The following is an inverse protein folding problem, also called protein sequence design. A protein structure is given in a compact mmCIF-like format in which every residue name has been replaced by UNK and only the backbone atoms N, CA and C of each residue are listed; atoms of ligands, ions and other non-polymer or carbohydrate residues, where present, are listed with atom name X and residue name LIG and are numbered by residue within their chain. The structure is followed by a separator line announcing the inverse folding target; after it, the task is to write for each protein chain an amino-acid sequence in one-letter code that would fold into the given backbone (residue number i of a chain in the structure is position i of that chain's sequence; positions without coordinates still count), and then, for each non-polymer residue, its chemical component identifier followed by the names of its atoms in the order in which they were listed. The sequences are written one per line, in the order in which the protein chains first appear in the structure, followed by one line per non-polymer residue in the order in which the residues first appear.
data_IF_677117284262
#
_entry.id   IF_677117284262
#
_cell.length_a   1.000
_cell.length_b   1.000
_cell.length_c   1.000
_cell.angle_alpha   90.00
_cell.angle_beta   90.00
_cell.angle_gamma   90.00
#
_symmetry.space_group_name_H-M   'P 1'
#
loop_
_entity.id
_entity.type
_entity.pdbx_description
1 polymer ?
#
# COMPACT_ATOMS: atom_id res chain seq x y z
N UNK A 1 -26.84 3.16 17.96
CA UNK A 1 -26.90 1.73 18.05
C UNK A 1 -25.62 1.08 18.59
N UNK A 2 -24.99 0.76 19.88
CA UNK A 2 -24.16 0.86 19.92
C UNK A 2 -24.10 -1.17 19.80
N UNK A 3 -23.06 -1.72 19.45
CA UNK A 3 -22.77 -3.38 19.13
C UNK A 3 -21.75 -3.50 20.18
N UNK A 4 -22.01 -4.02 20.89
CA UNK A 4 -21.19 -4.58 22.16
C UNK A 4 -20.98 -6.04 21.80
N UNK A 5 -19.56 -5.99 21.75
CA UNK A 5 -18.61 -6.98 21.50
C UNK A 5 -18.67 -7.45 22.54
N UNK A 6 -19.06 -8.56 23.59
CA UNK A 6 -18.77 -9.47 24.26
C UNK A 6 -18.10 -10.20 23.89
N UNK A 7 -17.19 -10.70 23.82
CA UNK A 7 -15.78 -11.62 23.69
C UNK A 7 -15.27 -11.77 25.09
N UNK A 8 -15.58 -12.84 25.35
CA UNK A 8 -14.86 -13.01 26.70
C UNK A 8 -13.90 -14.38 26.45
N UNK A 9 -12.78 -14.09 25.56
CA UNK A 9 -11.82 -15.54 25.44
C UNK A 9 -10.70 -14.83 25.03
N UNK A 10 -9.73 -15.95 24.91
CA UNK A 10 -8.04 -15.27 24.73
C UNK A 10 -8.09 -15.32 23.31
N UNK A 11 -7.14 -15.17 22.69
CA UNK A 11 -6.70 -14.14 21.31
C UNK A 11 -6.90 -15.51 20.38
N UNK A 12 -6.31 -16.30 20.89
CA UNK A 12 -6.26 -17.72 20.46
C UNK A 12 -7.66 -18.42 20.05
N UNK A 13 -8.50 -18.54 20.59
CA UNK A 13 -10.05 -18.77 21.27
C UNK A 13 -10.94 -17.82 19.74
N UNK A 14 -10.57 -16.85 19.62
CA UNK A 14 -10.91 -15.55 18.62
C UNK A 14 -10.39 -15.61 17.29
N UNK A 15 -8.91 -16.50 16.99
CA UNK A 15 -8.62 -16.92 15.57
C UNK A 15 -9.56 -17.82 15.43
N UNK A 16 -9.33 -19.19 15.85
CA UNK A 16 -10.46 -20.49 16.25
C UNK A 16 -11.50 -20.05 15.85
N UNK A 17 -12.10 -19.20 16.33
CA UNK A 17 -13.17 -18.81 16.00
C UNK A 17 -14.01 -18.20 14.92
N UNK A 18 -12.70 -17.60 14.05
CA UNK A 18 -13.24 -16.53 12.59
C UNK A 18 -12.57 -17.73 12.02
N UNK A 19 -11.41 -18.99 12.60
CA UNK A 19 -10.85 -19.89 10.78
C UNK A 19 -12.75 -20.60 10.92
N UNK A 20 -13.24 -21.02 12.33
CA UNK A 20 -14.23 -22.38 11.73
C UNK A 20 -15.69 -21.46 11.18
N UNK A 21 -15.81 -19.82 11.35
CA UNK A 21 -16.63 -19.07 10.06
C UNK A 21 -16.31 -19.46 8.83
N UNK A 22 -15.15 -19.16 8.91
CA UNK A 22 -14.67 -19.30 6.90
C UNK A 22 -14.88 -20.12 6.55
N UNK A 23 -15.16 -21.62 7.67
CA UNK A 23 -15.22 -22.97 6.93
C UNK A 23 -16.54 -22.92 6.29
N UNK A 24 -17.44 -22.78 7.33
CA UNK A 24 -18.71 -22.73 7.22
C UNK A 24 -19.42 -22.07 5.97
N UNK A 25 -18.65 -20.72 6.16
CA UNK A 25 -19.39 -20.01 4.87
C UNK A 25 -18.61 -20.49 3.35
N UNK A 26 -17.56 -21.09 3.12
CA UNK A 26 -16.94 -22.15 2.36
C UNK A 26 -17.62 -23.09 1.43
N UNK A 27 -18.75 -23.72 2.46
CA UNK A 27 -19.30 -25.41 2.01
C UNK A 27 -20.56 -24.83 0.82
N UNK A 28 -20.80 -23.77 0.12
CA UNK A 28 -21.77 -23.45 -0.56
C UNK A 28 -21.55 -23.09 -2.33
N UNK A 29 -20.25 -22.76 -2.54
CA UNK A 29 -19.52 -22.92 -3.87
C UNK A 29 -18.46 -23.59 -4.59
N UNK A 30 -19.04 -24.48 -5.09
CA UNK A 30 -18.02 -25.49 -6.19
C UNK A 30 -17.88 -24.98 -7.36
N UNK A 31 -16.33 -23.99 -6.90
CA UNK A 31 -15.46 -23.14 -8.30
C UNK A 31 -14.43 -23.83 -7.71
N UNK A 32 -13.49 -24.75 -9.14
CA UNK A 32 -11.73 -25.12 -8.80
C UNK A 32 -11.40 -24.00 -8.31
N UNK A 33 -11.22 -24.23 -6.91
CA UNK A 33 -9.67 -22.89 -6.34
C UNK A 33 -8.54 -23.55 -6.65
N UNK A 34 -7.77 -23.16 -7.18
CA UNK A 34 -6.32 -23.11 -6.89
C UNK A 34 -5.65 -23.16 -5.15
N UNK A 35 -5.62 -24.24 -5.11
CA UNK A 35 -4.82 -24.43 -3.67
C UNK A 35 -3.66 -23.45 -3.20
N UNK A 36 -4.38 -22.34 -2.69
CA UNK A 36 -3.15 -21.48 -2.54
C UNK A 36 -2.54 -22.21 -0.96
N UNK A 37 -1.04 -22.65 -0.87
CA UNK A 37 -1.19 -23.61 0.23
C UNK A 37 0.26 -22.73 0.62
N UNK A 38 -0.39 -22.04 2.36
CA UNK A 38 0.26 -21.39 3.07
C UNK A 38 1.67 -21.81 3.34
N UNK A 39 1.84 -22.81 3.48
CA UNK A 39 3.27 -23.50 4.05
C UNK A 39 4.75 -23.14 3.19
N UNK A 40 4.11 -22.41 2.06
CA UNK A 40 5.79 -21.79 1.45
C UNK A 40 6.04 -20.43 1.90
N UNK A 41 5.85 -20.30 3.21
CA UNK A 41 6.25 -18.91 3.65
C UNK A 41 7.90 -19.08 3.91
N UNK A 42 8.22 -19.00 2.63
CA UNK A 42 9.87 -19.07 2.02
C UNK A 42 10.14 -17.60 3.26
N UNK A 43 10.88 -18.14 4.42
CA UNK A 43 11.09 -17.28 5.61
C UNK A 43 12.25 -16.42 4.88
N UNK A 44 11.44 -15.22 4.64
CA UNK A 44 12.49 -13.61 3.99
C UNK A 44 13.75 -13.56 4.81
N UNK A 45 14.72 -14.43 5.45
CA UNK A 45 15.75 -14.29 6.22
C UNK A 45 16.87 -13.59 5.79
N UNK A 46 16.91 -13.72 4.37
CA UNK A 46 18.17 -13.12 3.12
C UNK A 46 18.08 -11.85 2.69
N UNK A 47 17.58 -10.90 3.13
CA UNK A 47 17.16 -9.47 2.72
C UNK A 47 18.44 -8.91 3.02
N UNK A 48 19.43 -8.54 3.37
CA UNK A 48 20.57 -7.93 3.25
C UNK A 48 20.09 -7.63 2.02
N UNK A 49 19.91 -6.45 1.55
CA UNK A 49 20.74 -5.79 0.38
C UNK A 49 21.69 -5.19 0.09
N UNK A 50 22.95 -5.57 -1.07
CA UNK A 50 24.26 -4.79 -0.77
C UNK A 50 24.48 -3.69 -0.11
N UNK A 51 23.15 -2.69 -0.28
CA UNK A 51 23.23 -1.56 0.73
C UNK A 51 23.79 -1.27 2.04
N UNK A 52 22.66 -2.62 2.53
CA UNK A 52 23.27 -2.80 4.31
C UNK A 52 24.29 -3.79 4.39
N UNK A 53 24.79 -4.78 3.38
CA UNK A 53 25.98 -5.34 3.44
C UNK A 53 27.26 -3.83 3.52
N UNK A 54 27.06 -3.23 3.01
CA UNK A 54 28.33 -1.98 3.09
C UNK A 54 27.95 -0.89 3.88
N UNK A 55 27.18 -0.44 4.38
CA UNK A 55 26.82 0.62 5.68
C UNK A 55 26.25 0.13 6.78
N UNK A 56 26.22 -1.03 7.32
CA UNK A 56 26.11 -1.93 8.16
C UNK A 56 27.28 -2.44 9.20
N UNK A 57 28.41 -2.47 8.61
CA UNK A 57 29.65 -2.95 8.94
C UNK A 57 30.77 -2.04 10.00
N UNK A 58 31.23 -2.92 10.59
CA UNK A 58 32.27 -1.66 11.42
C UNK A 58 33.39 -1.12 10.68
N UNK A 59 33.72 -1.49 9.58
CA UNK A 59 34.72 -1.61 8.95
C UNK A 59 34.22 -0.24 7.76
N UNK A 60 32.71 0.09 7.70
CA UNK A 60 32.26 0.82 6.55
C UNK A 60 31.85 2.16 7.62
N UNK A 61 31.89 1.95 9.07
CA UNK A 61 31.14 2.83 9.70
C UNK A 61 31.42 4.29 9.68
N UNK A 62 32.96 4.54 8.91
CA UNK A 62 33.07 6.31 9.10
C UNK A 62 32.43 5.91 7.34
N UNK A 63 32.10 5.80 6.37
CA UNK A 63 31.63 6.14 5.44
C UNK A 63 29.69 6.55 5.61
N UNK A 64 29.42 5.66 6.92
CA UNK A 64 28.00 5.61 7.35
C UNK A 64 27.64 6.95 7.89
N UNK A 65 29.34 7.57 8.49
CA UNK A 65 29.38 8.86 9.45
C UNK A 65 29.65 10.06 7.81
N UNK A 66 29.86 9.88 6.68
CA UNK A 66 30.09 10.84 6.29
C UNK A 66 28.52 10.91 5.53
N UNK A 67 28.63 9.65 5.17
CA UNK A 67 26.45 10.23 4.65
C UNK A 67 25.82 11.08 6.04
N UNK A 68 25.88 10.67 7.01
CA UNK A 68 25.04 11.13 7.81
C UNK A 68 25.59 13.21 8.14
N UNK A 69 27.11 13.15 8.12
CA UNK A 69 27.50 14.55 8.32
C UNK A 69 26.82 15.70 6.84
N UNK A 70 26.82 14.45 5.23
CA UNK A 70 26.93 15.12 4.33
C UNK A 70 25.01 15.67 3.71
N UNK A 71 24.19 14.57 4.80
CA UNK A 71 22.74 14.71 4.43
C UNK A 71 22.08 16.03 5.81
N UNK A 72 23.18 16.21 6.91
CA UNK A 72 23.08 17.08 8.27
C UNK A 72 23.66 18.59 7.82
N UNK A 73 24.73 18.50 7.33
CA UNK A 73 25.40 19.47 6.94
C UNK A 73 26.44 19.68 8.49
N UNK A 74 26.62 18.26 8.78
CA UNK A 74 27.80 18.47 10.40
C UNK A 74 29.21 17.94 10.03
N UNK A 75 30.14 17.98 10.90
CA UNK A 75 31.30 17.20 10.36
C UNK A 75 31.88 16.30 11.71
N UNK A 76 30.88 15.84 12.00
CA UNK A 76 31.63 14.73 12.72
C UNK A 76 33.07 13.79 13.05
N UNK A 77 33.41 13.59 13.09
CA UNK A 77 34.71 12.95 12.95
C UNK A 77 35.40 11.70 13.13
N UNK A 78 34.83 11.21 14.68
CA UNK A 78 34.73 10.03 15.18
C UNK A 78 33.68 9.31 14.81
N UNK A 79 34.05 8.18 14.18
CA UNK A 79 32.82 6.66 13.71
C UNK A 79 31.99 6.32 14.67
N UNK A 80 33.19 6.24 16.30
CA UNK A 80 32.46 5.90 17.45
C UNK A 80 31.62 6.59 17.96
N UNK A 81 31.35 7.26 17.87
CA UNK A 81 29.82 8.45 17.99
C UNK A 81 28.44 8.12 17.77
N UNK A 82 28.76 7.31 16.55
CA UNK A 82 27.71 6.19 16.00
C UNK A 82 27.49 4.88 16.54
N UNK A 83 26.18 4.84 17.16
CA UNK A 83 25.78 3.54 17.92
C UNK A 83 24.73 2.74 17.54
N UNK A 84 24.73 2.01 16.86
CA UNK A 84 24.05 1.09 15.81
C UNK A 84 22.92 0.79 16.78
N UNK A 85 21.55 0.58 16.54
CA UNK A 85 20.35 0.56 17.28
C UNK A 85 19.23 -0.39 16.36
N UNK A 86 20.11 -1.23 15.11
CA UNK A 86 19.42 -1.75 14.20
C UNK A 86 18.35 -2.81 15.01
N UNK A 87 17.30 -3.17 14.33
CA UNK A 87 16.31 -4.21 14.55
C UNK A 87 16.21 -5.17 13.83
N UNK A 88 17.22 -6.22 14.57
CA UNK A 88 17.12 -7.95 14.00
C UNK A 88 15.83 -9.11 14.04
N UNK A 89 15.01 -8.71 15.02
CA UNK A 89 14.23 -9.64 14.98
C UNK A 89 12.87 -8.74 16.27
N UNK A 90 11.73 -9.19 15.96
CA UNK A 90 10.80 -7.99 16.64
C UNK A 90 9.89 -9.76 16.92
N UNK A 91 9.68 -10.13 18.32
CA UNK A 91 9.18 -11.45 18.29
C UNK A 91 7.68 -11.43 17.68
N UNK A 92 7.21 -9.95 17.81
CA UNK A 92 5.68 -10.13 17.08
C UNK A 92 5.42 -9.19 15.98
N UNK A 93 6.94 -8.84 15.10
CA UNK A 93 6.70 -8.21 13.74
C UNK A 93 7.53 -8.73 13.42
N UNK A 94 7.15 -9.19 11.84
CA UNK A 94 8.46 -9.51 10.95
C UNK A 94 8.88 -8.58 10.05
N UNK A 95 9.32 -7.26 11.20
CA UNK A 95 9.39 -6.00 10.30
C UNK A 95 10.92 -5.91 11.26
N UNK A 96 12.13 -5.91 9.59
CA UNK A 96 12.95 -5.42 9.85
C UNK A 96 13.71 -3.83 9.15
N UNK A 97 13.94 -3.41 9.87
CA UNK A 97 14.76 -2.11 9.26
C UNK A 97 16.73 -1.89 8.54
N UNK A 98 16.59 -1.14 7.99
CA UNK A 98 17.93 -1.91 6.79
C UNK A 98 19.29 -1.68 8.04
N UNK A 99 18.94 0.21 8.45
CA UNK A 99 19.95 0.44 9.08
C UNK A 99 19.40 1.56 9.93
N UNK A 100 20.03 1.53 11.66
CA UNK A 100 19.46 2.62 11.97
C UNK A 100 20.34 2.74 13.63
N UNK A 101 20.55 4.08 13.43
CA UNK A 101 21.77 4.43 14.94
C UNK A 101 21.53 5.42 15.43
N UNK A 102 21.71 5.79 16.70
CA UNK A 102 22.11 7.30 17.47
C UNK A 102 23.14 7.84 17.03
N UNK A 103 23.45 8.42 16.93
CA UNK A 103 24.15 10.13 17.47
C UNK A 103 24.35 11.38 17.58
N UNK A 104 24.44 11.38 18.41
CA UNK A 104 24.11 12.54 19.45
C UNK A 104 23.12 12.61 20.54
N UNK A 105 21.84 13.87 19.67
CA UNK A 105 20.88 13.28 20.29
C UNK A 105 19.91 13.14 19.51
N UNK A 106 20.18 12.19 18.21
CA UNK A 106 19.13 12.05 16.99
C UNK A 106 19.50 10.49 17.29
N UNK A 107 18.48 10.12 16.68
CA UNK A 107 18.01 8.77 16.13
C UNK A 107 17.46 8.41 14.60
N UNK A 108 18.31 8.01 14.20
CA UNK A 108 18.48 7.95 12.45
C UNK A 108 17.96 6.25 11.58
N UNK A 109 17.30 6.55 10.99
CA UNK A 109 16.77 5.64 10.38
C UNK A 109 16.61 5.81 8.59
N UNK A 110 18.01 4.42 8.69
CA UNK A 110 17.74 4.36 6.88
C UNK A 110 17.60 3.37 6.18
N UNK A 111 16.67 3.62 5.02
CA UNK A 111 16.11 2.06 4.31
C UNK A 111 16.70 2.53 3.21
N UNK A 112 16.77 1.16 2.24
CA UNK A 112 17.30 0.85 0.88
C UNK A 112 15.98 0.90 0.34
N UNK A 113 15.34 1.59 -0.90
CA UNK A 113 14.52 0.69 -1.86
C UNK A 113 14.68 0.39 -2.89
N UNK A 114 14.30 -0.68 -3.78
CA UNK A 114 14.95 -1.22 -5.30
C UNK A 114 13.08 -0.48 -6.16
N UNK A 115 12.03 -0.50 -5.13
CA UNK A 115 10.82 -0.02 -5.42
C UNK A 115 10.10 1.04 -4.68
N UNK A 116 9.14 1.74 -5.38
CA UNK A 116 8.58 2.62 -4.83
C UNK A 116 7.39 2.33 -4.00
N UNK A 117 7.81 2.66 -2.75
CA UNK A 117 6.79 2.05 -1.67
C UNK A 117 5.94 3.27 -0.90
N UNK A 118 4.64 3.43 -1.18
CA UNK A 118 3.97 4.88 -0.53
C UNK A 118 4.13 4.59 1.04
N UNK A 119 4.27 3.44 1.34
CA UNK A 119 4.08 3.43 2.50
C UNK A 119 4.85 3.72 3.45
N UNK A 120 5.79 4.10 3.07
CA UNK A 120 7.32 4.20 3.48
C UNK A 120 7.28 5.06 4.81
N UNK A 121 6.18 5.86 4.82
CA UNK A 121 5.63 6.79 6.15
C UNK A 121 5.41 5.88 7.31
N UNK A 122 4.31 5.03 6.74
CA UNK A 122 3.69 4.33 7.78
C UNK A 122 4.92 3.37 8.24
N UNK A 123 5.58 2.64 7.73
CA UNK A 123 6.94 1.70 7.88
C UNK A 123 7.97 2.38 9.21
N UNK A 124 8.16 3.37 8.50
CA UNK A 124 8.72 4.22 9.43
C UNK A 124 8.44 4.68 11.20
N UNK A 125 7.22 5.21 11.15
CA UNK A 125 6.14 5.59 12.12
C UNK A 125 6.33 4.26 13.07
N UNK A 126 5.94 3.00 12.76
CA UNK A 126 6.17 1.98 13.52
C UNK A 126 7.39 1.22 13.84
N UNK A 127 8.41 1.10 13.19
CA UNK A 127 9.94 1.34 13.20
C UNK A 127 10.54 2.16 14.30
N UNK A 128 10.31 3.70 14.57
CA UNK A 128 10.62 4.46 15.47
C UNK A 128 9.73 4.27 16.68
N UNK A 129 8.36 3.69 16.87
CA UNK A 129 7.68 3.63 17.67
C UNK A 129 8.24 2.43 18.76
N UNK A 130 9.10 0.75 17.88
CA UNK A 130 9.92 0.13 18.72
C UNK A 130 11.42 0.79 18.92
N UNK A 131 11.95 1.41 18.25
CA UNK A 131 13.18 2.12 18.32
C UNK A 131 12.85 3.05 19.58
N UNK A 132 12.14 3.56 19.47
CA UNK A 132 11.72 4.40 20.73
C UNK A 132 11.57 3.49 22.47
N UNK A 133 10.70 2.39 21.89
CA UNK A 133 10.26 1.66 22.76
C UNK A 133 11.45 0.83 23.92
N UNK A 134 12.35 0.51 23.02
CA UNK A 134 13.46 0.28 23.19
C UNK A 134 14.45 1.04 23.97
N UNK A 135 14.23 2.37 23.45
CA UNK A 135 15.28 3.14 24.22
C UNK A 135 14.87 3.99 25.50
N UNK A 136 13.42 3.92 26.02
CA UNK A 136 13.29 4.26 27.02
C UNK A 136 13.19 2.80 27.88
N UNK A 137 13.02 2.13 27.51
CA UNK A 137 12.63 0.07 28.19
C UNK A 137 14.72 0.37 28.72
N UNK A 138 15.19 0.58 28.55
CA UNK A 138 16.85 0.55 29.01
C UNK A 138 17.04 2.11 29.91
N UNK A 139 16.17 2.94 30.10
CA UNK A 139 16.21 4.11 30.82
C UNK A 139 15.11 4.50 31.98
N UNK A 140 14.15 3.29 31.99
CA UNK A 140 12.32 3.02 33.01
C UNK A 140 11.66 3.40 32.24
N UNK A 141 11.38 3.18 30.97
CA UNK A 141 9.52 3.36 30.73
C UNK A 141 8.93 4.29 31.64
N UNK A 142 8.45 3.43 32.77
CA UNK A 142 7.67 4.09 33.40
C UNK A 142 7.94 5.29 33.63
N UNK A 143 8.48 6.28 33.50
CA UNK A 143 9.23 7.18 33.27
C UNK A 143 7.94 8.77 32.47
N UNK A 144 7.03 7.79 31.49
CA UNK A 144 6.56 8.37 30.73
C UNK A 144 5.18 8.55 31.08
N UNK A 145 4.92 8.18 32.36
CA UNK A 145 3.57 8.10 33.09
C UNK A 145 3.77 9.23 34.71
N UNK A 146 5.18 10.03 34.33
CA UNK A 146 5.14 10.76 35.84
C UNK A 146 4.86 12.27 35.08
N UNK A 147 5.04 13.51 35.63
CA UNK A 147 4.55 14.60 35.30
C UNK A 147 5.75 15.10 34.90
N UNK A 148 7.04 14.80 34.68
CA UNK A 148 8.22 15.31 33.96
C UNK A 148 8.22 14.82 32.58
N UNK A 149 8.50 15.68 31.90
CA UNK A 149 8.80 15.79 30.03
C UNK A 149 9.70 14.70 30.24
N UNK A 150 9.56 13.80 29.53
CA UNK A 150 10.57 12.80 29.11
C UNK A 150 11.34 13.37 27.45
N UNK A 151 12.57 13.33 27.54
CA UNK A 151 13.27 13.89 26.36
C UNK A 151 14.07 12.23 25.93
N UNK A 152 13.54 12.53 24.44
CA UNK A 152 14.42 11.22 23.66
C UNK A 152 14.93 11.69 22.29
N UNK A 153 15.70 11.49 21.86
CA UNK A 153 16.57 11.51 20.39
C UNK A 153 15.43 12.30 19.10
N UNK A 154 15.92 12.95 18.60
CA UNK A 154 15.01 13.87 17.73
C UNK A 154 14.86 12.39 16.14
N UNK A 155 13.80 12.25 15.99
CA UNK A 155 13.67 11.22 14.78
C UNK A 155 14.67 11.74 13.64
N UNK A 156 15.24 10.80 12.26
CA UNK A 156 15.10 11.59 11.22
C UNK A 156 14.99 9.88 10.79
N UNK A 157 14.71 10.38 9.29
CA UNK A 157 13.93 9.18 8.65
C UNK A 157 14.43 9.31 7.52
N UNK A 158 15.31 8.40 6.62
CA UNK A 158 15.56 8.34 5.28
C UNK A 158 15.42 7.47 4.29
N UNK A 159 14.48 7.22 3.32
CA UNK A 159 14.81 6.35 2.06
C UNK A 159 15.74 6.27 1.17
N UNK A 160 17.34 5.80 0.56
CA UNK A 160 17.59 5.45 -0.27
C UNK A 160 16.97 4.82 -1.63
N UNK A 161 16.21 5.68 -2.52
CA UNK A 161 15.78 5.02 -3.49
C UNK A 161 16.73 4.58 -4.39
N UNK A 162 16.85 3.50 -4.81
CA UNK A 162 17.36 2.94 -6.69
C UNK A 162 16.83 2.22 -7.46
N UNK A 163 15.21 2.52 -7.36
CA UNK A 163 14.47 1.67 -8.18
C UNK A 163 14.83 2.04 -9.52
N UNK A 164 13.91 1.78 -10.46
CA UNK A 164 13.68 1.74 -11.94
C UNK A 164 12.42 2.86 -12.78
N UNK A 165 11.82 3.18 -11.70
CA UNK A 165 10.82 4.55 -11.74
C UNK A 165 11.73 5.52 -12.54
N UNK A 166 11.30 6.31 -13.90
CA UNK A 166 11.54 7.41 -14.75
C UNK A 166 11.43 8.50 -13.85
N UNK A 167 10.72 8.67 -12.96
CA UNK A 167 10.19 10.00 -12.96
C UNK A 167 10.42 10.28 -11.38
N UNK A 168 10.98 9.65 -10.38
CA UNK A 168 11.33 10.44 -9.16
C UNK A 168 12.30 11.09 -8.89
N UNK A 169 12.06 12.33 -8.28
CA UNK A 169 12.86 13.70 -8.36
C UNK A 169 14.06 12.96 -7.03
N UNK A 170 14.99 13.88 -7.57
CA UNK A 170 16.31 13.68 -6.32
C UNK A 170 16.13 13.93 -5.05
N UNK A 171 14.51 14.39 -4.36
CA UNK A 171 14.51 14.85 -3.35
C UNK A 171 12.82 14.77 -3.24
N UNK A 172 12.32 13.58 -2.84
CA UNK A 172 10.52 13.47 -2.56
C UNK A 172 10.11 13.54 -1.06
N UNK A 173 9.20 14.08 -0.42
CA UNK A 173 8.72 13.78 0.52
C UNK A 173 7.67 13.28 0.73
N UNK A 174 8.13 12.10 1.38
CA UNK A 174 6.55 11.53 1.89
C UNK A 174 5.72 11.30 3.16
N UNK A 175 4.32 11.62 2.80
CA UNK A 175 3.44 11.95 4.20
C UNK A 175 2.88 10.93 4.76
N UNK A 176 2.29 10.31 5.78
CA UNK A 176 1.48 9.60 6.61
C UNK A 176 0.43 9.94 6.22
N UNK A 177 0.22 10.87 6.77
CA UNK A 177 -1.29 11.98 6.33
C UNK A 177 -2.19 12.12 4.77
N UNK A 178 -1.09 10.76 3.31
CA UNK A 178 -1.48 10.62 2.24
C UNK A 178 -2.13 9.31 2.49
N UNK A 179 -1.84 8.56 3.74
CA UNK A 179 -3.11 7.56 4.17
C UNK A 179 -3.95 6.77 5.25
N UNK A 180 -4.15 8.13 5.38
CA UNK A 180 -5.53 8.69 6.57
C UNK A 180 -6.51 7.94 5.68
N UNK A 181 -7.58 7.27 6.07
CA UNK A 181 -8.73 7.37 5.51
C UNK A 181 -9.68 8.59 5.38
N UNK A 182 -9.47 9.59 6.26
CA UNK A 182 -10.16 10.73 6.78
C UNK A 182 -8.83 11.91 6.41
N UNK A 183 -8.90 12.37 5.55
CA UNK A 183 -8.01 14.06 5.30
C UNK A 183 -8.81 15.60 5.79
N UNK A 184 -8.56 14.75 7.51
CA UNK A 184 -8.47 16.31 7.82
C UNK A 184 -7.20 17.60 8.45
N UNK A 185 -7.64 18.43 7.86
CA UNK A 185 -6.42 19.58 8.06
C UNK A 185 -6.15 19.96 9.24
N UNK A 186 -7.38 19.66 10.28
CA UNK A 186 -6.79 20.35 11.26
C UNK A 186 -5.62 19.40 12.39
N UNK A 187 -5.55 18.10 12.07
CA UNK A 187 -5.28 16.89 12.71
C UNK A 187 -3.37 17.43 13.48
N UNK A 188 -3.43 18.25 12.87
CA UNK A 188 -2.09 18.31 13.29
C UNK A 188 -0.69 17.51 13.53
N UNK A 189 -1.02 16.36 13.34
CA UNK A 189 -0.37 15.15 12.97
C UNK A 189 0.26 14.79 11.99
N UNK A 190 1.80 14.77 11.78
CA UNK A 190 2.66 14.43 10.45
C UNK A 190 3.60 13.61 10.88
N UNK A 191 4.02 12.72 9.91
CA UNK A 191 5.35 11.85 9.60
C UNK A 191 5.54 12.38 8.80
N UNK A 192 7.05 12.31 8.50
CA UNK A 192 7.46 12.29 7.14
C UNK A 192 8.68 11.49 6.57
N UNK A 193 8.72 10.81 5.78
CA UNK A 193 9.87 9.69 5.43
C UNK A 193 10.45 10.90 4.28
N UNK A 194 11.87 11.21 4.47
CA UNK A 194 12.84 12.06 2.93
C UNK A 194 12.76 10.80 2.57
N UNK A 195 12.48 10.64 1.02
CA UNK A 195 13.03 9.75 -0.22
C UNK A 195 14.51 10.73 -0.69
N UNK A 196 15.44 10.10 -1.38
CA UNK A 196 16.57 10.50 -1.68
C UNK A 196 16.56 9.40 -3.17
N UNK A 197 16.73 9.91 -4.40
CA UNK A 197 16.78 9.24 -5.25
C UNK A 197 18.25 8.91 -5.83
N UNK A 198 18.77 7.76 -5.54
CA UNK A 198 20.45 7.25 -5.58
C UNK A 198 20.87 6.94 -6.62
N UNK A 199 20.03 6.71 -7.78
CA UNK A 199 20.53 6.75 -8.75
C UNK A 199 21.60 7.12 -9.51
N UNK A 200 22.30 6.45 -10.43
CA UNK A 200 23.49 7.44 -11.19
C UNK A 200 22.69 8.28 -11.77
N UNK A 201 23.41 9.46 -11.54
CA UNK A 201 23.14 10.82 -12.25
C UNK A 201 22.60 11.88 -11.25
N UNK A 202 22.07 11.22 -10.28
CA UNK A 202 21.04 12.09 -9.21
C UNK A 202 21.90 12.20 -7.93
N UNK A 203 21.38 13.26 -6.97
CA UNK A 203 21.87 13.62 -5.92
C UNK A 203 23.33 14.09 -5.84
N UNK A 204 23.98 14.73 -6.89
CA UNK A 204 25.19 14.78 -7.25
C UNK A 204 25.75 15.47 -6.20
N UNK A 205 25.28 16.87 -5.27
CA UNK A 205 26.27 16.77 -3.87
C UNK A 205 26.33 15.79 -2.90
N UNK A 206 24.90 14.93 -2.76
CA UNK A 206 25.39 13.86 -2.16
C UNK A 206 26.61 12.65 -2.32
N UNK A 207 26.46 12.50 -3.67
CA UNK A 207 27.50 11.46 -3.86
C UNK A 207 28.95 12.25 -4.20
N UNK A 208 29.36 13.41 -4.26
CA UNK A 208 30.10 14.01 -4.21
C UNK A 208 30.56 13.79 -2.44
N UNK A 209 30.33 14.17 -1.70
CA UNK A 209 30.30 13.94 -0.24
C UNK A 209 30.92 12.41 -0.55
N UNK A 210 29.61 11.52 -0.93
CA UNK A 210 29.92 10.20 0.05
C UNK A 210 30.27 9.13 -1.22
N UNK A 211 31.96 9.22 -1.08
CA UNK A 211 32.22 8.34 -2.34
C UNK A 211 32.03 6.67 -2.23
N UNK A 212 31.44 6.37 -1.43
CA UNK A 212 30.95 4.72 -1.20
C UNK A 212 29.82 4.81 -1.70
N UNK A 213 28.69 6.06 -1.32
CA UNK A 213 27.28 5.84 -2.09
C UNK A 213 27.52 6.13 -3.20
N UNK A 214 28.39 6.74 -3.52
CA UNK A 214 28.64 7.39 -5.39
C UNK A 214 28.90 6.19 -5.84
N UNK A 215 29.75 4.93 -5.38
CA UNK A 215 30.11 3.63 -6.12
C UNK A 215 29.33 2.79 -6.00
N UNK A 216 28.45 2.73 -4.82
CA UNK A 216 27.35 1.93 -5.11
C UNK A 216 26.62 2.52 -6.18
N UNK A 217 26.03 3.64 -6.00
CA UNK A 217 25.30 3.93 -7.22
C UNK A 217 25.44 3.93 -8.59
N UNK A 218 26.95 3.81 -8.70
CA UNK A 218 27.52 3.21 -10.37
C UNK A 218 27.45 2.04 -10.20
N UNK A 219 27.95 1.21 -9.08
CA UNK A 219 28.07 -0.58 -9.68
C UNK A 219 26.52 -0.69 -10.03
N UNK A 220 25.32 -0.12 -9.32
CA UNK A 220 23.92 -0.56 -9.30
C UNK A 220 23.63 -0.44 -10.84
N UNK A 221 23.86 1.21 -11.80
CA UNK A 221 23.70 1.02 -12.83
C UNK A 221 24.44 -0.03 -14.15
N UNK A 222 26.11 -0.04 -13.59
CA UNK A 222 26.87 -1.26 -14.28
C UNK A 222 26.33 -2.61 -14.12
N UNK A 223 24.98 -3.20 -13.14
CA UNK A 223 24.76 -4.30 -13.22
C UNK A 223 23.19 -4.39 -14.38
N UNK A 224 23.20 -3.15 -14.08
CA UNK A 224 21.51 -2.84 -14.93
C UNK A 224 22.30 -2.46 -16.62
N UNK A 225 23.18 -2.23 -16.94
CA UNK A 225 23.92 -1.80 -18.09
C UNK A 225 23.98 -3.07 -18.90
N UNK A 226 24.77 -4.27 -17.93
CA UNK A 226 25.14 -5.63 -18.54
C UNK A 226 24.12 -6.29 -18.62
N UNK A 227 22.97 -6.29 -17.70
CA UNK A 227 21.64 -7.44 -18.14
C UNK A 227 21.19 -6.40 -19.14
N UNK A 228 21.23 -5.16 -19.73
CA UNK A 228 20.61 -5.48 -21.40
C UNK A 228 21.04 -5.90 -22.16
N UNK A 229 22.23 -6.43 -22.09
CA UNK A 229 23.26 -6.81 -23.24
C UNK A 229 23.24 -8.66 -23.06
N UNK A 230 22.69 -8.72 -21.54
CA UNK A 230 23.02 -10.44 -21.49
C UNK A 230 21.77 -10.88 -20.55
N UNK A 231 21.05 -12.05 -21.29
CA UNK A 231 19.88 -12.56 -20.53
C UNK A 231 19.97 -13.07 -19.32
N UNK A 232 21.20 -13.62 -19.21
CA UNK A 232 21.80 -14.57 -18.01
C UNK A 232 22.13 -13.76 -16.96
N UNK A 233 21.70 -13.60 -15.77
CA UNK A 233 21.88 -12.58 -14.32
C UNK A 233 23.34 -13.33 -13.69
N UNK A 234 23.70 -14.41 -13.66
CA UNK A 234 24.80 -15.20 -12.98
C UNK A 234 25.91 -14.37 -13.83
N UNK A 235 25.90 -14.52 -15.52
CA UNK A 235 27.01 -14.05 -16.13
C UNK A 235 26.49 -12.56 -15.85
N UNK A 236 25.48 -11.80 -15.80
CA UNK A 236 25.48 -9.98 -15.44
C UNK A 236 26.46 -9.25 -14.47
N UNK A 237 26.34 -10.46 -13.51
CA UNK A 237 26.49 -10.31 -11.87
C UNK A 237 28.38 -10.33 -12.37
N UNK A 238 28.87 -11.32 -12.80
CA UNK A 238 30.07 -11.66 -12.82
C UNK A 238 30.85 -10.77 -13.79
N UNK A 239 30.06 -10.03 -14.87
CA UNK A 239 30.64 -9.26 -15.96
C UNK A 239 30.55 -7.82 -14.91
N UNK A 240 29.60 -7.47 -14.48
CA UNK A 240 29.46 -6.16 -13.76
C UNK A 240 30.67 -5.94 -12.41
N UNK A 241 30.84 -7.23 -11.53
CA UNK A 241 31.60 -7.10 -10.71
C UNK A 241 33.31 -7.21 -11.23
N UNK A 242 33.47 -7.60 -11.95
CA UNK A 242 34.92 -8.04 -12.89
C UNK A 242 35.29 -6.56 -13.31
N UNK A 243 34.00 -5.64 -13.81
CA UNK A 243 34.45 -4.84 -14.31
C UNK A 243 34.84 -3.74 -13.30
N UNK A 244 33.67 -3.43 -12.45
CA UNK A 244 33.81 -2.36 -11.15
C UNK A 244 35.65 -2.94 -10.16
N UNK A 245 35.45 -3.79 -10.44
CA UNK A 245 36.83 -4.14 -9.73
C UNK A 245 37.98 -3.62 -10.52
N UNK A 246 38.18 -4.43 -11.17
CA UNK A 246 39.28 -3.33 -12.64
C UNK A 246 39.03 -1.42 -12.44
N UNK A 247 37.81 -1.28 -12.20
CA UNK A 247 37.52 0.08 -12.09
C UNK A 247 37.89 1.17 -11.01
N UNK A 248 38.10 0.48 -9.81
CA UNK A 248 38.46 0.53 -8.65
C UNK A 248 36.77 0.99 -7.72
N UNK A 249 35.46 0.57 -8.37
CA UNK A 249 34.45 1.13 -7.85
C UNK A 249 33.96 -0.11 -6.57
N UNK A 250 34.18 0.40 -5.89
CA UNK A 250 33.68 -0.91 -4.58
C UNK A 250 34.77 -2.19 -4.71
N UNK A 251 35.83 -1.83 -5.12
CA UNK A 251 36.74 -2.95 -5.57
C UNK A 251 37.11 -3.56 -4.60
N UNK A 252 37.44 -3.56 -3.26
CA UNK A 252 37.82 -3.98 -1.70
C UNK A 252 36.75 -4.98 -1.60
N UNK A 253 35.22 -4.24 -1.29
CA UNK A 253 34.59 -4.74 -0.95
C UNK A 253 33.88 -5.79 -1.80
N UNK A 254 33.88 -5.96 -3.39
CA UNK A 254 33.24 -6.40 -4.10
C UNK A 254 34.58 -7.76 -4.38
N UNK A 255 35.80 -7.60 -4.46
CA UNK A 255 36.76 -8.85 -3.64
C UNK A 255 36.80 -9.88 -2.84
N UNK A 256 36.17 -9.14 -1.77
CA UNK A 256 36.39 -10.17 -0.27
C UNK A 256 34.49 -10.67 -0.36
N UNK A 257 33.47 -9.77 -0.58
CA UNK A 257 32.32 -10.55 -0.96
C UNK A 257 31.73 -10.78 -2.16
N UNK A 258 32.25 -11.09 -3.37
CA UNK A 258 32.03 -11.32 -4.38
C UNK A 258 30.66 -12.88 -4.50
N UNK A 259 30.54 -13.86 -3.64
CA UNK A 259 29.76 -14.84 -3.50
C UNK A 259 28.68 -14.05 -3.01
N UNK A 260 28.41 -13.37 -1.46
CA UNK A 260 27.81 -12.74 -0.81
C UNK A 260 26.89 -11.70 -2.14
N UNK A 261 27.33 -10.22 -2.36
CA UNK A 261 26.99 -9.76 -3.36
C UNK A 261 26.45 -10.36 -4.91
N UNK A 262 26.74 -11.13 -5.16
CA UNK A 262 26.09 -12.17 -6.72
C UNK A 262 25.28 -12.71 -5.65
N UNK A 263 24.74 -13.58 -4.51
CA UNK A 263 23.72 -14.26 -4.21
C UNK A 263 22.68 -13.13 -3.66
N UNK A 264 23.10 -11.93 -3.00
CA UNK A 264 21.82 -11.03 -2.71
C UNK A 264 21.32 -10.23 -3.81
N UNK A 265 21.93 -9.62 -5.26
CA UNK A 265 21.85 -9.31 -6.44
C UNK A 265 20.52 -9.81 -7.02
N UNK A 266 21.21 -11.48 -6.84
CA UNK A 266 20.18 -12.76 -7.45
C UNK A 266 18.86 -13.10 -6.80
N UNK A 267 18.39 -12.34 -5.53
CA UNK A 267 17.73 -12.46 -4.82
C UNK A 267 16.66 -11.11 -4.61
N UNK A 268 17.35 -9.81 -4.84
CA UNK A 268 16.88 -8.76 -5.28
C UNK A 268 16.15 -8.70 -6.75
N UNK A 269 16.29 -9.21 -8.00
CA UNK A 269 16.25 -9.05 -9.53
C UNK A 269 15.13 -9.94 -9.07
N UNK A 270 15.12 -11.18 -8.56
CA UNK A 270 13.64 -12.44 -8.71
C UNK A 270 12.64 -11.58 -7.90
N UNK A 271 12.57 -11.04 -6.58
CA UNK A 271 12.14 -10.39 -5.86
C UNK A 271 11.27 -8.62 -6.77
N UNK A 272 12.09 -8.55 -7.49
CA UNK A 272 12.07 -7.26 -8.72
C UNK A 272 10.82 -7.65 -9.50
N UNK A 273 10.96 -8.24 -10.11
CA UNK A 273 10.49 -8.91 -11.09
C UNK A 273 9.21 -9.90 -10.62
N UNK A 274 9.15 -10.73 -9.72
CA UNK A 274 8.05 -10.89 -9.06
C UNK A 274 7.30 -9.93 -8.44
N UNK A 275 7.35 -8.69 -8.42
CA UNK A 275 6.59 -7.44 -7.28
C UNK A 275 6.18 -6.47 -8.91
N UNK A 276 6.82 -7.02 -9.69
CA UNK A 276 6.19 -6.72 -11.02
C UNK A 276 5.34 -7.07 -11.52
N UNK A 277 5.27 -8.61 -11.52
CA UNK A 277 4.13 -9.48 -12.38
C UNK A 277 3.18 -9.04 -11.44
N UNK A 278 2.96 -9.15 -10.06
CA UNK A 278 1.82 -9.15 -8.94
C UNK A 278 1.50 -8.00 -8.97
N UNK A 279 2.27 -6.90 -9.08
CA UNK A 279 1.59 -5.43 -9.47
C UNK A 279 0.65 -5.26 -10.70
N UNK A 280 1.15 -6.18 -12.41
CA UNK A 280 0.09 -6.47 -13.19
C UNK A 280 -0.69 -6.82 -12.96
N UNK A 281 -0.59 -7.73 -12.07
CA UNK A 281 -1.72 -8.92 -12.13
C UNK A 281 -2.70 -8.19 -11.03
N UNK A 282 -2.45 -7.39 -10.35
CA UNK A 282 -3.35 -6.82 -9.33
C UNK A 282 -4.25 -5.51 -10.58
N UNK A 283 -3.38 -4.99 -10.94
CA UNK A 283 -3.62 -3.85 -12.21
C UNK A 283 -5.11 -4.40 -12.89
N UNK A 284 -4.16 -5.90 -13.12
CA UNK A 284 -5.45 -6.32 -14.43
C UNK A 284 -6.90 -6.97 -13.76
N UNK A 285 -6.67 -7.51 -12.41
CA UNK A 285 -8.03 -7.29 -11.75
C UNK A 285 -8.65 -6.19 -11.23
N UNK A 286 -8.25 -5.40 -10.67
CA UNK A 286 -8.69 -3.94 -10.64
C UNK A 286 -9.42 -3.28 -11.54
N UNK A 287 -8.61 -3.49 -13.21
CA UNK A 287 -9.61 -3.10 -14.36
C UNK A 287 -10.95 -4.17 -14.51
N UNK A 288 -10.58 -5.23 -14.59
CA UNK A 288 -11.77 -6.19 -14.41
C UNK A 288 -12.68 -6.16 -13.84
N UNK A 289 -12.82 -5.70 -12.50
CA UNK A 289 -13.74 -5.59 -11.49
C UNK A 289 -14.26 -4.01 -12.00
N UNK A 290 -13.37 -2.92 -12.57
CA UNK A 290 -14.15 -2.01 -12.40
C UNK A 290 -15.46 -2.03 -13.86
N UNK A 291 -14.59 -2.60 -14.52
CA UNK A 291 -15.32 -2.87 -15.79
C UNK A 291 -16.80 -4.11 -15.43
N UNK A 292 -16.57 -4.62 -14.60
CA UNK A 292 -18.38 -5.46 -13.61
C UNK A 292 -18.89 -4.36 -13.48
N UNK A 293 -18.43 -3.69 -12.46
CA UNK A 293 -19.33 -2.85 -11.75
C UNK A 293 -19.93 -1.51 -12.55
N UNK A 294 -19.17 -1.35 -13.77
CA UNK A 294 -19.78 -0.47 -14.87
C UNK A 294 -20.85 -1.36 -15.81
N UNK A 295 -20.86 -2.31 -15.66
CA UNK A 295 -21.68 -3.37 -16.29
C UNK A 295 -23.10 -3.54 -15.72
N UNK A 296 -23.16 -3.95 -14.26
CA UNK A 296 -23.79 -3.89 -13.06
C UNK A 296 -24.66 -2.52 -13.49
N UNK A 297 -24.12 -1.62 -13.14
CA UNK A 297 -24.53 0.22 -12.95
C UNK A 297 -25.75 0.32 -14.55
N UNK A 298 -25.11 -0.38 -15.45
CA UNK A 298 -26.04 0.01 -17.05
C UNK A 298 -27.00 -0.76 -17.26
N UNK A 299 -27.12 -2.28 -16.06
CA UNK A 299 -28.24 -3.20 -16.44
C UNK A 299 -29.06 -2.49 -15.26
N UNK A 300 -28.65 -2.29 -14.07
CA UNK A 300 -29.43 -1.52 -13.22
C UNK A 300 -29.82 -0.33 -13.66
N UNK A 301 -29.29 0.65 -14.76
CA UNK A 301 -30.12 1.46 -15.65
C UNK A 301 -31.44 1.20 -16.45
N UNK A 302 -30.89 0.32 -17.07
CA UNK A 302 -32.13 -0.56 -18.06
C UNK A 302 -32.79 -0.85 -17.20
N UNK A 303 -32.97 -1.73 -15.95
CA UNK A 303 -34.12 -2.20 -15.47
C UNK A 303 -34.68 -1.05 -14.83
N UNK A 304 -34.01 -0.04 -14.13
CA UNK A 304 -35.34 1.24 -13.77
C UNK A 304 -35.87 1.61 -15.16
N UNK A 305 -35.06 1.81 -15.88
CA UNK A 305 -35.94 2.41 -17.09
C UNK A 305 -37.37 1.79 -17.78
N UNK A 306 -36.73 -0.13 -17.37
CA UNK A 306 -38.40 -0.30 -17.88
C UNK A 306 -39.27 -0.21 -16.75
N UNK A 307 -39.05 -0.38 -15.60
CA UNK A 307 -40.11 -0.09 -14.82
C UNK A 307 -40.70 1.14 -14.72
N UNK A 308 -39.84 2.10 -14.87
CA UNK A 308 -40.56 3.77 -15.14
C UNK A 308 -41.53 3.39 -16.89
N UNK A 309 -41.03 2.70 -17.99
CA UNK A 309 -42.38 2.37 -18.90
C UNK A 309 -43.39 1.59 -18.59
N UNK A 310 -43.22 0.22 -17.41
CA UNK A 310 -44.05 -0.17 -17.11
C UNK A 310 -45.28 0.66 -16.63
N UNK A 311 -44.70 1.18 -15.44
CA UNK A 311 -45.40 1.87 -14.44
C UNK A 311 -46.33 3.17 -15.58
N UNK A 312 -45.45 3.51 -16.40
CA UNK A 312 -46.47 4.94 -17.66
C UNK A 312 -47.24 3.91 -18.38
N UNK A 313 -46.83 2.51 -18.34
CA UNK A 313 -48.10 2.01 -19.23
C UNK A 313 -49.50 1.39 -18.86
N UNK A 314 -49.47 1.52 -17.00
CA UNK A 314 -50.05 0.66 -16.02
C UNK A 314 -51.15 2.09 -15.85
N UNK A 315 -50.64 2.97 -15.82
CA UNK A 315 -51.16 4.62 -15.76
C UNK A 315 -52.06 5.01 -16.46
N UNK A 316 -51.62 4.56 -18.02
CA UNK A 316 -52.57 4.94 -19.21
C UNK A 316 -53.53 4.05 -19.17
N UNK A 317 -53.61 2.44 -19.13
CA UNK A 317 -54.81 2.15 -18.57
C UNK A 317 -55.55 2.17 -17.74
N UNK A 318 -55.15 2.02 -16.85
CA UNK A 318 -55.66 2.88 -15.67
C UNK A 318 -56.83 4.23 -15.84
N UNK A 319 -56.35 5.14 -16.53
CA UNK A 319 -56.98 6.33 -17.31
C UNK A 319 -58.29 5.55 -18.31
N UNK A 320 -57.82 4.65 -18.70
CA UNK A 320 -58.28 4.46 -20.25
C UNK A 320 -59.87 3.38 -19.69
N UNK A 321 -59.74 2.97 -18.49
CA UNK A 321 -60.83 2.04 -18.10
C UNK A 321 -61.58 3.14 -17.33
N UNK A 322 -61.30 4.14 -16.49
CA UNK A 322 -61.71 4.53 -15.70
C UNK A 322 -62.82 6.27 -16.80
N UNK A 323 -62.14 6.00 -17.87
CA UNK A 323 -62.99 6.40 -18.85
C UNK A 323 -64.05 6.06 -19.54
N UNK A 324 -63.58 4.69 -19.42
CA UNK A 324 -64.78 3.70 -20.14
C UNK A 324 -65.85 3.48 -18.96
N UNK A 325 -65.41 3.39 -17.62
CA UNK A 325 -66.52 3.43 -16.26
C UNK A 325 -67.46 4.72 -16.21
N UNK A 326 -66.94 5.88 -16.84
CA UNK A 326 -67.75 6.56 -16.32
C UNK A 326 -68.39 7.16 -17.58
N UNK A 327 -68.11 6.44 -18.94
CA UNK A 327 -69.29 6.88 -20.11
C UNK A 327 -70.51 5.60 -20.29
N UNK A 328 -70.22 4.50 -19.36
CA UNK A 328 -70.87 3.79 -18.82
C UNK A 328 -72.02 4.05 -18.12
N UNK A 329 -71.54 4.87 -16.96
CA UNK A 329 -72.33 5.55 -15.90
C UNK A 329 -73.32 6.29 -16.25
N UNK A 330 -72.90 7.42 -17.64
CA UNK A 330 -73.25 8.08 -18.15
C UNK A 330 -74.51 7.73 -19.13
N UNK A 331 -73.50 6.49 -19.76
CA UNK A 331 -75.39 5.87 -20.63
C UNK A 331 -76.16 5.53 -19.28
N UNK A 332 -75.73 4.35 -18.57
CA UNK A 332 -76.72 4.01 -17.72
C UNK A 332 -77.88 5.45 -16.78
N UNK A 333 -77.45 6.23 -16.91
CA UNK A 333 -78.25 7.37 -16.36
C UNK A 333 -78.90 7.69 -17.03
N UNK A 334 -78.48 7.87 -18.44
CA UNK A 334 -79.44 8.48 -19.92
C UNK A 334 -80.46 7.47 -19.95
N UNK A 335 -80.43 5.80 -20.15
CA UNK A 335 -81.48 5.37 -19.91
C UNK A 335 -82.36 5.34 -18.62
N UNK A 336 -81.95 5.80 -17.44
CA UNK A 336 -82.62 5.45 -16.80
C UNK A 336 -83.80 6.71 -16.71
N UNK A 337 -83.19 8.27 -17.40
CA UNK A 337 -84.17 8.95 -17.44
C UNK A 337 -84.71 8.92 -18.77
N UNK A 338 -84.73 8.26 -19.36
CA UNK A 338 -85.39 8.03 -20.71
C UNK A 338 -86.47 6.81 -19.98
N UNK A 339 -86.39 6.06 -19.43
CA UNK A 339 -87.16 5.07 -18.70
C UNK A 339 -88.29 6.00 -18.24
N UNK A 340 -87.59 6.80 -17.08
CA UNK A 340 -88.89 7.45 -16.47
C UNK A 340 -89.42 8.51 -17.10
N UNK A 341 -89.15 8.96 -18.29
CA UNK A 341 -89.57 9.95 -19.17
C UNK A 341 -90.69 9.34 -20.15
N UNK A 342 -90.46 8.14 -20.78
CA UNK A 342 -91.59 6.82 -21.01
C UNK A 342 -92.69 6.79 -20.22
N UNK A 343 -92.36 6.49 -18.93
CA UNK A 343 -93.38 6.62 -18.00
C UNK A 343 -94.07 7.61 -17.83
N UNK A 344 -93.83 8.76 -17.69
CA UNK A 344 -94.42 10.07 -17.38
C UNK A 344 -95.67 9.82 -18.39
N UNK A 345 -95.02 9.94 -19.66
CA UNK A 345 -95.21 9.51 -21.12
C UNK A 345 -96.34 8.92 -21.15
N UNK A 346 -96.98 7.76 -21.06
CA UNK A 346 -97.47 6.69 -20.78
C UNK A 346 -99.15 7.23 -19.87
N UNK A 347 -98.44 7.87 -18.62
CA UNK A 347 -99.31 8.06 -17.27
C UNK A 347 -100.17 9.68 -17.80
N UNK A 348 -99.66 10.16 -18.94
CA UNK A 348 -100.15 11.44 -19.56
C UNK A 348 -101.19 10.85 -20.50
N UNK A 349 -101.25 9.93 -21.13
CA UNK A 349 -101.73 9.29 -22.35
C UNK A 349 -101.20 10.14 -23.75
N UNK A 350 -99.94 9.87 -23.46
CA UNK A 350 -99.17 10.61 -24.87
C UNK A 350 -98.40 9.38 -25.66
N UNK A 351 -99.06 8.99 -26.84
CA UNK A 351 -98.05 7.78 -27.24
C UNK A 351 -97.17 8.36 -27.91
N UNK A 352 -96.11 7.10 -27.79
CA UNK A 352 -95.03 7.78 -28.28
C UNK A 352 -94.75 6.49 -29.50
#
# INVERSE_FOLDING_TARGET
MFLQCNFIGTYEEWLAQKANKKAEQNNNCKEESVVYNPSTHIRHNYKDSVFRMIFSREEYRQDLLDIYNALNNSAYKDKNELKITTIDNVIYMTMKNDLSFLIDSRMVLYEHQSTFNPNMPLRGFLYFGDLYYRYLGERSIERIYRDSLVKIPTPQFVVFYNGVDRNIADKTFLKLSDAFEHKDKTNGFEWTATMLNINYGHNKELMLKCKKLAEYSEFVALVRKFRESTKDLDKTMDLAMDYAIKHGILSDFLRKERAAVKMTFLTEFSMENYEKTFREDIEYERARADKAEARIAEAEAKTAEAKTRTAEAEAKTAEAEAKTAEAEAVTKTTLLENEHLKKILREHNIDI
#
